data_IF_515730500145
#
_entry.id   IF_515730500145
#
_cell.length_a   1.000
_cell.length_b   1.000
_cell.length_c   1.000
_cell.angle_alpha   90.00
_cell.angle_beta   90.00
_cell.angle_gamma   90.00
#
_symmetry.space_group_name_H-M   'P 1'
#
loop_
_entity.id
_entity.type
_entity.pdbx_description
1 polymer ?
#
# COMPACT_ATOMS: atom_id res chain seq x y z
N UNK A 1 0.19 -8.98 -9.20
CA UNK A 1 -1.51 -8.56 -9.20
C UNK A 1 -2.33 -9.24 -8.32
N UNK A 2 -2.99 -8.79 -7.37
CA UNK A 2 -3.77 -9.90 -6.37
C UNK A 2 -5.26 -10.02 -6.86
N UNK A 3 -5.94 -9.37 -7.49
CA UNK A 3 -6.97 -9.24 -8.17
C UNK A 3 -7.27 -8.14 -9.80
N UNK A 4 -7.56 -8.47 -10.53
CA UNK A 4 -7.79 -7.69 -11.63
C UNK A 4 -9.54 -7.74 -12.36
N UNK A 5 -9.94 -7.53 -12.55
CA UNK A 5 -11.50 -7.46 -13.19
C UNK A 5 -12.17 -6.40 -14.07
N UNK A 6 -12.69 -6.26 -14.74
CA UNK A 6 -13.31 -5.39 -16.04
C UNK A 6 -14.91 -5.48 -16.06
N UNK A 7 -15.09 -4.35 -15.82
CA UNK A 7 -16.68 -4.16 -15.73
C UNK A 7 -17.29 -4.81 -17.28
N UNK A 8 -18.94 -4.89 -17.94
CA UNK A 8 -19.34 -4.93 -19.12
C UNK A 8 -19.18 -3.62 -19.73
N UNK A 9 -18.63 -2.40 -19.01
CA UNK A 9 -19.07 -0.89 -18.93
C UNK A 9 -17.39 -0.65 -19.35
N UNK A 10 -16.43 -1.64 -19.68
CA UNK A 10 -14.70 -1.72 -19.50
C UNK A 10 -14.05 -0.99 -18.84
N UNK A 11 -14.43 -0.68 -17.53
CA UNK A 11 -14.36 -0.07 -16.46
C UNK A 11 -12.87 -1.20 -15.65
N UNK A 12 -12.01 -1.22 -15.87
CA UNK A 12 -10.63 -1.79 -14.77
C UNK A 12 -10.29 -1.61 -13.70
N UNK A 13 -10.91 -3.11 -12.64
CA UNK A 13 -10.49 -2.20 -11.37
C UNK A 13 -9.37 -3.35 -10.85
N UNK A 14 -8.26 -2.75 -10.88
CA UNK A 14 -6.79 -3.49 -10.15
C UNK A 14 -6.71 -3.43 -8.34
N UNK A 15 -6.75 -4.58 -8.11
CA UNK A 15 -6.04 -4.64 -6.80
C UNK A 15 -4.24 -5.10 -6.83
N UNK A 16 -3.24 -4.77 -6.47
CA UNK A 16 -2.29 -4.77 -6.31
C UNK A 16 -1.43 -4.75 -5.37
N UNK A 17 -0.78 -6.18 -4.48
CA UNK A 17 0.48 -5.99 -3.56
C UNK A 17 1.86 -4.95 -3.88
N UNK A 18 1.89 -4.31 -2.73
CA UNK A 18 3.37 -3.40 -3.67
C UNK A 18 4.48 -3.61 -2.80
N UNK A 19 5.14 -4.05 -2.73
CA UNK A 19 6.88 -3.53 -1.50
C UNK A 19 7.69 -2.80 -2.21
N UNK A 20 7.71 -1.79 -1.45
CA UNK A 20 7.94 -0.24 -1.71
C UNK A 20 9.15 0.00 -0.54
N UNK A 21 10.48 1.03 -1.10
CA UNK A 21 11.34 1.80 0.08
C UNK A 21 9.79 2.66 1.06
N UNK A 22 9.99 2.69 2.35
CA UNK A 22 9.27 3.12 3.68
C UNK A 22 9.36 4.83 3.02
N UNK A 23 10.57 5.56 2.37
CA UNK A 23 10.89 6.85 1.97
C UNK A 23 9.96 7.18 0.99
N UNK A 24 9.81 6.81 0.01
CA UNK A 24 8.89 6.68 -0.68
C UNK A 24 6.90 7.06 -0.62
N UNK A 25 6.58 6.73 0.69
CA UNK A 25 5.26 6.20 0.91
C UNK A 25 4.26 6.83 0.86
N UNK A 26 4.93 8.55 1.34
CA UNK A 26 4.66 9.60 1.10
C UNK A 26 4.12 9.87 -0.08
N UNK A 27 4.72 9.83 -1.36
CA UNK A 27 4.15 9.94 -2.74
C UNK A 27 3.33 9.25 -3.19
N UNK A 28 3.73 7.66 -2.49
CA UNK A 28 2.25 6.78 -2.92
C UNK A 28 1.21 7.72 -2.49
N UNK A 29 0.93 8.10 -1.63
CA UNK A 29 -0.02 8.91 -0.60
C UNK A 29 -0.78 9.48 -0.90
N UNK A 30 -0.01 10.78 -1.61
CA UNK A 30 -0.63 11.59 -2.68
C UNK A 30 -1.84 10.96 -3.84
N UNK A 31 -1.84 9.95 -4.24
CA UNK A 31 -2.88 10.09 -5.40
C UNK A 31 -4.21 9.44 -4.71
N UNK A 32 -4.66 10.24 -4.51
CA UNK A 32 -6.59 9.89 -3.56
C UNK A 32 -7.33 8.96 -4.28
N UNK A 33 -6.80 8.92 -5.49
CA UNK A 33 -7.96 8.00 -6.45
C UNK A 33 -7.83 6.60 -6.15
N UNK A 34 -6.59 6.20 -5.16
CA UNK A 34 -6.16 4.70 -4.98
C UNK A 34 -6.43 4.76 -3.68
N UNK A 35 -7.02 3.24 -3.70
CA UNK A 35 -7.40 2.80 -2.02
C UNK A 35 -6.47 2.33 -1.51
N UNK A 36 -5.77 2.47 -0.73
CA UNK A 36 -4.34 1.92 0.34
C UNK A 36 -4.96 1.46 1.22
N UNK A 37 -4.45 -0.11 1.79
CA UNK A 37 -3.76 -0.34 3.07
C UNK A 37 -2.47 -0.33 3.23
N UNK A 38 -1.76 -0.38 4.33
CA UNK A 38 0.17 -0.39 4.47
C UNK A 38 0.35 -1.03 5.63
N UNK A 39 1.13 -1.87 5.85
CA UNK A 39 2.05 -2.13 6.80
C UNK A 39 2.23 -1.04 7.98
N UNK A 40 1.49 -1.26 9.06
CA UNK A 40 1.81 -0.20 10.32
C UNK A 40 3.02 -0.55 10.86
N UNK A 41 4.35 0.38 10.74
CA UNK A 41 5.89 -0.33 11.85
C UNK A 41 5.04 -0.15 12.95
N UNK A 42 4.15 0.36 13.49
CA UNK A 42 3.44 0.17 15.15
C UNK A 42 3.22 -0.99 15.45
N UNK A 43 2.99 -1.68 14.19
CA UNK A 43 2.27 -3.04 14.82
C UNK A 43 3.28 -4.04 15.03
N UNK A 44 4.41 -4.23 14.59
CA UNK A 44 5.43 -4.36 14.39
C UNK A 44 6.29 -4.72 15.17
N UNK A 45 7.03 -5.98 16.30
CA UNK A 45 7.46 -5.92 16.80
C UNK A 45 9.28 -5.53 16.08
N UNK A 46 9.71 -4.81 17.42
CA UNK A 46 11.08 -4.03 17.26
C UNK A 46 12.03 -5.24 16.54
N UNK A 47 12.25 -6.02 17.10
CA UNK A 47 13.47 -7.06 17.06
C UNK A 47 13.17 -7.70 15.09
N UNK A 48 11.76 -7.62 14.93
CA UNK A 48 11.63 -8.43 13.58
C UNK A 48 11.68 -6.69 12.91
N UNK A 49 11.57 -5.55 13.31
CA UNK A 49 11.55 -4.76 12.53
C UNK A 49 13.28 -4.61 12.11
N UNK A 50 14.26 -4.48 13.37
CA UNK A 50 15.49 -4.92 13.20
C UNK A 50 15.99 -5.32 12.56
N UNK A 51 15.36 -7.32 12.19
CA UNK A 51 15.99 -8.11 11.00
C UNK A 51 15.91 -7.65 9.81
N UNK A 52 14.61 -7.23 9.91
CA UNK A 52 14.38 -6.71 8.32
C UNK A 52 15.27 -6.04 7.58
N UNK A 53 15.60 -4.61 8.69
CA UNK A 53 16.67 -3.83 7.98
C UNK A 53 17.95 -3.93 7.94
N UNK A 54 18.79 -5.03 8.67
CA UNK A 54 20.10 -5.70 8.85
C UNK A 54 19.69 -6.62 7.30
N UNK A 55 19.07 -7.86 7.40
CA UNK A 55 18.83 -8.73 5.88
C UNK A 55 18.14 -7.99 4.60
N UNK A 56 17.27 -7.05 4.79
CA UNK A 56 17.22 -6.41 3.60
C UNK A 56 16.86 -5.17 3.31
N UNK A 57 17.86 -4.27 3.35
CA UNK A 57 17.55 -2.72 3.84
C UNK A 57 17.72 -2.06 2.67
N UNK A 58 16.78 -0.99 2.58
CA UNK A 58 16.73 -0.43 1.20
C UNK A 58 18.21 0.34 1.07
N UNK A 59 18.41 0.40 0.04
CA UNK A 59 19.71 1.13 -0.31
C UNK A 59 18.99 2.21 -1.55
N UNK A 60 19.20 3.48 -1.66
CA UNK A 60 19.07 4.38 -2.85
C UNK A 60 19.86 3.74 -4.43
N UNK A 61 18.90 3.69 -5.17
CA UNK A 61 18.87 3.48 -6.54
C UNK A 61 19.62 4.52 -7.21
N UNK A 62 19.51 5.36 -6.72
CA UNK A 62 19.97 6.43 -7.27
C UNK A 62 20.51 7.82 -6.05
N UNK A 63 21.95 8.34 -6.32
CA UNK A 63 22.64 9.11 -5.62
C UNK A 63 22.92 10.82 -5.97
N UNK A 64 22.16 10.97 -6.61
CA UNK A 64 21.47 12.40 -6.93
C UNK A 64 22.40 13.56 -6.20
N UNK A 65 23.57 14.21 -7.00
CA UNK A 65 24.60 15.53 -6.96
C UNK A 65 23.32 16.77 -6.78
N UNK A 66 23.96 17.37 -5.50
CA UNK A 66 23.33 18.55 -5.05
C UNK A 66 23.51 19.99 -6.82
N UNK A 67 22.06 20.24 -6.95
CA UNK A 67 21.69 20.94 -7.65
C UNK A 67 20.56 21.97 -7.29
N UNK A 68 19.95 23.43 -7.73
CA UNK A 68 18.77 24.56 -7.54
C UNK A 68 18.10 23.48 -8.18
N UNK A 69 16.86 23.49 -6.90
CA UNK A 69 15.67 22.72 -7.69
C UNK A 69 15.30 21.66 -6.43
N UNK A 70 14.14 21.28 -6.82
CA UNK A 70 13.60 19.51 -6.30
C UNK A 70 14.32 18.51 -6.93
N UNK A 71 14.98 18.51 -8.16
CA UNK A 71 15.64 17.43 -9.20
C UNK A 71 16.74 17.16 -9.45
N UNK A 72 17.13 15.78 -9.41
CA UNK A 72 18.83 15.58 -9.23
C UNK A 72 19.37 14.73 -10.16
N UNK A 73 19.19 15.31 -11.36
CA UNK A 73 20.07 14.23 -12.40
C UNK A 73 21.22 13.79 -12.68
N UNK A 74 21.96 14.76 -12.35
CA UNK A 74 23.46 13.63 -12.16
C UNK A 74 23.76 13.01 -10.61
N UNK A 75 24.66 12.26 -11.01
CA UNK A 75 24.64 11.00 -9.72
C UNK A 75 26.05 11.77 -9.48
N UNK A 76 26.84 11.74 -7.93
CA UNK A 76 27.43 11.38 -7.36
C UNK A 76 28.02 10.35 -7.18
N UNK A 77 29.15 10.38 -7.19
CA UNK A 77 30.48 8.95 -6.25
C UNK A 77 30.90 9.30 -5.50
N UNK A 78 31.04 10.33 -5.05
CA UNK A 78 32.03 11.50 -3.73
C UNK A 78 31.67 10.71 -2.26
N UNK A 79 33.19 10.43 -2.07
CA UNK A 79 33.17 9.53 -0.72
C UNK A 79 32.77 10.80 0.38
N UNK A 80 31.99 9.79 1.25
CA UNK A 80 31.53 10.31 2.52
C UNK A 80 32.22 10.11 3.78
N UNK A 81 32.81 11.42 4.26
CA UNK A 81 33.88 11.00 5.35
C UNK A 81 33.01 10.79 6.72
N UNK A 82 32.81 9.48 7.30
CA UNK A 82 32.35 9.13 8.26
C UNK A 82 33.09 9.22 9.30
N UNK A 83 34.54 9.91 9.31
CA UNK A 83 35.05 9.89 10.54
C UNK A 83 34.45 10.50 12.00
N UNK A 84 33.64 11.54 11.87
CA UNK A 84 32.75 12.02 12.71
C UNK A 84 31.95 11.05 13.59
N UNK A 85 31.53 10.11 13.02
CA UNK A 85 30.18 9.67 13.22
C UNK A 85 31.12 8.34 14.74
N UNK A 86 32.41 7.94 14.32
CA UNK A 86 33.25 7.21 15.41
C UNK A 86 34.23 8.10 16.49
N UNK A 87 34.00 9.56 15.99
CA UNK A 87 34.85 10.13 16.42
C UNK A 87 36.34 10.35 16.48
N UNK A 88 36.60 10.17 15.01
CA UNK A 88 37.93 10.15 14.84
C UNK A 88 38.27 11.75 14.53
N UNK A 89 39.68 11.96 15.19
CA UNK A 89 40.07 13.30 14.74
C UNK A 89 40.78 13.49 13.08
N UNK A 90 40.94 12.44 12.31
CA UNK A 90 40.73 12.50 10.84
C UNK A 90 39.74 11.92 9.95
N UNK A 91 39.58 12.55 8.90
CA UNK A 91 38.86 11.94 7.48
C UNK A 91 38.82 10.52 7.51
N UNK A 92 37.86 10.12 7.10
CA UNK A 92 37.57 8.33 7.04
C UNK A 92 36.66 8.28 5.77
N UNK A 93 36.78 8.59 4.69
CA UNK A 93 36.02 8.66 3.44
C UNK A 93 35.61 7.30 3.26
N UNK A 94 34.64 6.88 3.05
CA UNK A 94 33.80 5.66 2.48
C UNK A 94 32.80 5.88 0.86
N UNK A 95 32.32 4.90 0.56
CA UNK A 95 31.65 4.56 -0.65
C UNK A 95 30.02 5.46 0.32
N UNK A 96 29.65 5.78 -0.68
CA UNK A 96 28.16 6.64 -0.30
C UNK A 96 27.18 5.00 0.16
N UNK A 97 26.96 3.92 -0.37
CA UNK A 97 26.38 3.16 0.29
C UNK A 97 27.29 2.00 1.76
N UNK A 98 28.41 2.62 2.00
CA UNK A 98 29.22 1.99 2.82
C UNK A 98 28.83 2.83 3.78
N UNK A 99 28.59 4.13 4.00
CA UNK A 99 28.41 5.28 4.72
C UNK A 99 26.53 4.96 4.82
N UNK A 100 25.43 4.85 4.14
CA UNK A 100 24.44 4.35 4.57
C UNK A 100 24.45 3.80 5.39
N UNK A 101 24.84 2.35 5.20
CA UNK A 101 24.51 0.85 6.16
C UNK A 101 25.83 1.56 7.34
N UNK A 102 26.49 2.13 7.37
CA UNK A 102 26.86 2.88 8.99
C UNK A 102 26.01 3.55 9.74
N UNK A 103 26.00 3.96 8.92
CA UNK A 103 24.16 5.16 9.73
C UNK A 103 22.94 4.39 10.14
N UNK A 104 22.55 2.83 8.90
CA UNK A 104 21.62 2.17 9.91
C UNK A 104 22.12 1.49 11.06
N UNK A 105 23.68 1.03 11.00
CA UNK A 105 23.94 -0.03 12.02
C UNK A 105 23.92 0.74 13.41
N UNK A 106 24.41 2.25 13.03
CA UNK A 106 24.24 2.81 14.27
C UNK A 106 23.06 3.52 14.76
N UNK A 107 21.62 3.67 14.38
CA UNK A 107 20.55 3.61 14.16
C UNK A 107 19.93 2.08 14.59
N UNK A 108 20.47 1.11 14.56
CA UNK A 108 19.32 -0.37 14.89
C UNK A 108 20.14 -0.58 16.10
N UNK A 109 21.39 -0.14 16.84
CA UNK A 109 22.00 0.09 18.26
C UNK A 109 21.40 0.85 18.85
N UNK A 110 21.00 2.19 18.67
CA UNK A 110 19.95 3.09 19.11
C UNK A 110 18.20 2.26 19.67
N UNK A 111 18.29 1.87 18.65
CA UNK A 111 16.95 1.28 18.41
C UNK A 111 16.81 -0.03 19.53
N UNK A 112 17.92 -0.92 19.48
CA UNK A 112 18.54 -1.81 20.92
C UNK A 112 18.22 -1.53 21.97
N UNK A 113 18.81 -0.02 22.11
CA UNK A 113 19.45 0.90 23.23
C UNK A 113 17.64 0.97 23.86
N UNK A 114 16.97 1.66 23.16
CA UNK A 114 15.95 1.86 23.61
C UNK A 114 14.48 0.83 23.84
N UNK A 115 14.70 -0.46 22.50
CA UNK A 115 13.88 -1.39 22.89
C UNK A 115 14.47 -2.14 24.56
N UNK A 116 15.39 -2.33 25.25
CA UNK A 116 16.11 -2.82 26.18
C UNK A 116 15.64 -1.93 27.06
N UNK A 117 15.40 -0.34 27.11
CA UNK A 117 14.94 0.57 28.46
C UNK A 117 13.27 0.80 28.06
N UNK A 118 12.76 -0.24 27.36
CA UNK A 118 11.48 -0.39 27.98
C UNK A 118 10.29 0.80 26.87
N UNK A 119 10.79 1.42 25.74
CA UNK A 119 10.28 2.15 25.27
C UNK A 119 9.06 1.75 23.76
N UNK A 120 8.24 2.23 23.95
CA UNK A 120 6.97 1.36 22.71
C UNK A 120 7.73 1.53 21.37
N UNK A 121 7.36 0.88 20.73
CA UNK A 121 7.90 0.31 19.83
C UNK A 121 7.08 1.05 18.65
N UNK A 122 5.72 2.12 18.99
CA UNK A 122 5.63 3.42 17.73
C UNK A 122 6.97 4.21 17.85
N UNK A 123 7.51 4.48 18.64
CA UNK A 123 8.72 5.54 18.91
C UNK A 123 9.57 4.73 17.98
N UNK A 124 10.67 3.82 18.58
CA UNK A 124 11.69 2.86 18.27
C UNK A 124 11.52 2.38 16.97
N UNK A 125 10.79 2.01 15.88
CA UNK A 125 10.43 1.75 14.66
C UNK A 125 11.01 2.88 13.66
N UNK A 126 10.79 4.24 14.10
CA UNK A 126 10.97 5.38 13.82
C UNK A 126 12.29 5.65 13.12
N UNK A 127 13.10 5.23 13.92
CA UNK A 127 14.55 5.17 14.47
C UNK A 127 15.25 4.63 12.64
N UNK A 128 14.20 3.48 12.50
CA UNK A 128 14.94 2.99 11.18
C UNK A 128 14.05 2.84 10.00
N UNK A 129 13.51 4.07 9.77
CA UNK A 129 12.69 4.18 8.94
C UNK A 129 13.30 4.41 7.07
N UNK A 130 14.28 4.89 7.36
CA UNK A 130 15.17 5.53 6.41
C UNK A 130 15.48 4.18 5.43
N UNK A 131 15.67 2.98 6.54
CA UNK A 131 16.27 1.53 5.69
C UNK A 131 14.89 0.46 5.59
N UNK A 132 13.92 1.19 5.88
CA UNK A 132 12.77 0.13 5.83
C UNK A 132 11.95 -0.16 4.29
N UNK A 133 11.07 -1.43 4.00
CA UNK A 133 10.51 -1.45 3.38
C UNK A 133 9.70 -1.44 3.83
N UNK A 134 8.04 -1.43 2.53
CA UNK A 134 7.02 -1.46 3.25
C UNK A 134 5.67 -1.87 2.49
N UNK A 135 5.19 -3.03 2.96
CA UNK A 135 3.98 -3.61 2.08
C UNK A 135 2.50 -2.72 1.93
N UNK A 136 2.62 -2.35 0.80
CA UNK A 136 0.81 -1.13 -0.05
C UNK A 136 0.19 -2.20 -0.25
N UNK A 137 -1.19 -2.29 -0.50
CA UNK A 137 -1.72 -3.49 -1.06
C UNK A 137 -3.09 -1.80 -1.78
N UNK A 138 -2.84 -2.21 -2.80
CA UNK A 138 -3.53 -0.60 -3.40
C UNK A 138 -4.57 -0.78 -4.73
N UNK A 139 -5.87 -0.51 -4.66
CA UNK A 139 -7.04 -0.55 -5.46
C UNK A 139 -6.94 0.73 -6.30
N UNK A 140 -7.65 0.42 -7.61
CA UNK A 140 -8.36 1.51 -8.23
C UNK A 140 -9.02 0.87 -9.75
N UNK A 141 -9.49 2.13 -9.73
CA UNK A 141 -9.66 2.15 -11.19
C UNK A 141 -9.29 2.93 -12.38
N UNK A 142 -8.61 4.30 -11.91
CA UNK A 142 -7.77 5.36 -12.51
C UNK A 142 -6.55 5.13 -12.20
N UNK A 143 -5.89 4.40 -12.53
CA UNK A 143 -4.23 4.35 -12.60
C UNK A 143 -3.43 5.25 -14.03
N UNK A 144 -4.17 5.81 -14.64
CA UNK A 144 -3.70 6.49 -15.84
C UNK A 144 -3.19 7.81 -15.17
N UNK A 145 -3.77 8.66 -14.09
CA UNK A 145 -2.76 9.75 -13.77
C UNK A 145 -1.45 9.29 -12.64
N UNK A 146 -1.85 8.04 -12.21
CA UNK A 146 -0.60 7.70 -10.98
C UNK A 146 0.59 7.12 -12.24
N UNK A 147 0.20 6.11 -13.01
CA UNK A 147 1.37 5.97 -14.41
C UNK A 147 2.25 7.52 -15.20
N UNK A 148 1.13 8.41 -15.57
CA UNK A 148 1.56 9.41 -16.02
C UNK A 148 2.94 10.45 -15.07
N UNK A 149 2.61 10.52 -14.15
CA UNK A 149 2.84 11.57 -13.42
C UNK A 149 4.19 10.48 -12.25
N UNK A 150 4.36 9.12 -12.46
CA UNK A 150 5.20 8.51 -11.65
C UNK A 150 6.31 7.83 -12.57
N UNK A 151 5.53 7.01 -14.01
CA UNK A 151 6.56 6.71 -14.68
C UNK A 151 6.78 7.50 -15.78
N UNK A 152 7.57 8.67 -15.17
CA UNK A 152 8.14 10.03 -15.49
C UNK A 152 9.57 10.43 -15.27
N UNK A 153 10.06 11.12 -16.44
CA UNK A 153 12.00 11.28 -16.00
C UNK A 153 12.55 11.87 -14.97
N UNK A 154 10.92 13.03 -15.13
CA UNK A 154 11.06 13.52 -13.64
C UNK A 154 10.41 13.55 -11.96
N UNK A 155 10.24 12.35 -12.32
CA UNK A 155 9.25 11.45 -10.46
C UNK A 155 10.73 11.04 -9.64
N UNK A 156 10.40 11.22 -8.90
CA UNK A 156 11.78 10.52 -7.52
C UNK A 156 12.12 8.91 -8.56
N UNK A 157 13.48 8.60 -8.49
CA UNK A 157 14.01 7.31 -9.20
C UNK A 157 13.17 6.22 -8.70
N UNK A 158 13.14 6.40 -7.31
CA UNK A 158 12.24 4.38 -6.34
C UNK A 158 10.96 4.62 -6.80
N UNK A 159 10.28 5.34 -7.24
CA UNK A 159 8.52 5.50 -7.35
C UNK A 159 8.39 5.14 -8.76
N UNK A 160 9.08 5.70 -9.40
CA UNK A 160 9.37 5.59 -11.07
C UNK A 160 9.21 4.01 -11.26
N UNK A 161 10.56 3.60 -10.43
CA UNK A 161 10.80 2.07 -11.24
C UNK A 161 9.11 1.32 -10.51
N UNK A 162 8.72 1.63 -9.07
CA UNK A 162 7.10 1.32 -9.16
C UNK A 162 6.25 1.70 -9.75
N UNK A 163 6.32 2.54 -10.59
CA UNK A 163 5.09 2.80 -11.64
C UNK A 163 5.21 2.14 -12.78
N UNK A 164 6.91 1.50 -13.35
CA UNK A 164 7.06 0.36 -14.60
C UNK A 164 6.70 -0.62 -14.17
N UNK A 165 7.19 -1.01 -12.68
CA UNK A 165 6.22 -2.18 -12.49
C UNK A 165 4.79 -2.71 -12.67
N UNK A 166 3.51 -1.26 -11.81
CA UNK A 166 2.06 -0.96 -11.78
C UNK A 166 2.46 -1.39 -13.25
N UNK A 167 2.48 -1.13 -14.10
CA UNK A 167 2.36 -1.12 -16.12
C UNK A 167 2.65 -2.50 -16.14
N UNK A 168 4.18 -2.88 -16.29
CA UNK A 168 4.39 -4.22 -16.63
C UNK A 168 2.98 -5.67 -16.24
N UNK A 169 2.76 -5.52 -14.76
CA UNK A 169 1.65 -6.30 -13.83
C UNK A 169 0.58 -6.22 -14.83
N UNK A 170 0.48 -4.95 -14.88
CA UNK A 170 -1.13 -4.67 -15.70
C UNK A 170 -1.35 -4.88 -16.93
N UNK A 171 0.09 -5.06 -17.78
CA UNK A 171 0.33 -5.07 -19.12
C UNK A 171 0.20 -6.97 -19.32
N UNK A 172 0.65 -7.67 -18.25
CA UNK A 172 0.54 -9.30 -18.22
C UNK A 172 -0.28 -9.32 -17.81
N UNK A 173 -1.37 -8.94 -16.88
CA UNK A 173 -2.76 -9.63 -16.90
C UNK A 173 -3.93 -9.39 -17.61
N UNK A 174 -4.49 -10.75 -17.48
CA UNK A 174 -5.60 -10.43 -18.05
C UNK A 174 -7.08 -10.23 -17.48
N UNK A 175 -7.64 -9.19 -16.70
CA UNK A 175 -9.00 -9.17 -16.42
C UNK A 175 -10.13 -10.35 -16.32
N UNK A 176 -10.39 -10.94 -15.37
CA UNK A 176 -12.04 -11.57 -15.17
C UNK A 176 -13.09 -10.32 -15.58
N UNK A 177 -14.06 -10.68 -16.32
CA UNK A 177 -15.37 -10.15 -16.36
C UNK A 177 -15.94 -10.29 -14.93
N UNK A 178 -16.66 -9.77 -14.68
CA UNK A 178 -17.71 -9.20 -13.16
C UNK A 178 -18.70 -8.67 -14.02
N UNK A 179 -19.87 -9.03 -13.43
CA UNK A 179 -21.16 -8.36 -14.13
C UNK A 179 -22.13 -7.69 -12.63
N UNK A 180 -22.71 -6.54 -13.36
CA UNK A 180 -23.42 -5.82 -11.61
C UNK A 180 -23.90 -6.98 -11.18
N UNK A 181 -23.49 -6.66 -9.44
CA UNK A 181 -24.22 -8.17 -8.67
C UNK A 181 -22.81 -9.16 -7.99
N UNK A 182 -22.05 -9.47 -8.97
CA UNK A 182 -20.93 -10.48 -8.98
C UNK A 182 -19.74 -9.33 -8.32
N UNK A 183 -18.70 -9.67 -8.05
CA UNK A 183 -18.03 -8.67 -7.17
C UNK A 183 -16.09 -9.26 -7.35
N UNK A 184 -15.66 -7.94 -7.36
CA UNK A 184 -14.59 -7.78 -7.48
C UNK A 184 -13.57 -8.39 -5.98
N UNK A 185 -13.13 -9.09 -5.55
CA UNK A 185 -12.66 -9.96 -4.09
C UNK A 185 -11.16 -10.37 -4.05
N UNK A 186 -10.24 -9.23 -3.51
CA UNK A 186 -8.81 -9.88 -3.66
C UNK A 186 -8.59 -10.63 -2.04
N UNK A 187 -7.78 -11.53 -3.04
CA UNK A 187 -7.94 -13.28 -1.76
C UNK A 187 -8.69 -13.52 -1.94
N UNK A 188 -9.54 -13.31 -2.61
CA UNK A 188 -10.55 -14.75 -2.61
C UNK A 188 -10.40 -15.98 -3.64
N UNK A 189 -9.94 -17.47 -3.93
CA UNK A 189 -9.64 -17.69 -4.71
C UNK A 189 -10.90 -18.43 -5.59
N UNK A 190 -10.82 -19.19 -6.24
CA UNK A 190 -11.74 -19.16 -7.90
C UNK A 190 -12.79 -20.71 -6.72
N UNK A 191 -12.11 -22.00 -6.14
CA UNK A 191 -12.51 -22.68 -5.73
C UNK A 191 -13.62 -22.77 -4.51
N UNK A 192 -13.00 -21.23 -3.70
CA UNK A 192 -14.02 -20.78 -2.50
C UNK A 192 -15.00 -19.46 -2.69
N UNK A 193 -15.54 -19.42 -4.41
CA UNK A 193 -16.58 -19.02 -4.88
C UNK A 193 -17.65 -19.57 -4.53
N UNK A 194 -17.82 -21.50 -4.70
CA UNK A 194 -18.58 -22.12 -5.00
C UNK A 194 -18.96 -22.77 -3.91
N UNK A 195 -18.01 -22.85 -2.85
CA UNK A 195 -18.34 -23.72 -1.20
C UNK A 195 -18.94 -22.69 -0.60
N UNK A 196 -18.37 -21.21 -0.69
CA UNK A 196 -19.01 -19.71 0.33
C UNK A 196 -20.37 -19.18 -0.66
N UNK A 197 -21.34 -18.77 0.27
CA UNK A 197 -22.21 -17.51 0.06
C UNK A 197 -21.39 -16.33 -0.23
N UNK A 198 -22.02 -15.45 -0.98
CA UNK A 198 -21.10 -14.09 -1.34
C UNK A 198 -20.87 -13.05 -0.10
N UNK A 199 -21.77 -13.29 0.66
CA UNK A 199 -21.70 -12.14 1.67
C UNK A 199 -19.82 -13.17 2.99
N UNK A 200 -19.84 -14.21 2.87
CA UNK A 200 -19.04 -15.01 3.70
C UNK A 200 -17.87 -14.47 2.52
N UNK A 201 -17.91 -14.72 1.25
CA UNK A 201 -16.71 -14.26 0.52
C UNK A 201 -16.29 -12.85 0.65
N UNK A 202 -17.17 -11.96 0.73
CA UNK A 202 -16.75 -10.71 1.12
C UNK A 202 -16.45 -10.60 2.31
N UNK A 203 -16.32 -10.93 3.50
CA UNK A 203 -15.83 -11.16 4.88
C UNK A 203 -14.33 -11.61 4.58
N UNK A 204 -14.33 -12.43 3.99
CA UNK A 204 -12.81 -13.60 3.93
C UNK A 204 -12.23 -12.47 3.01
N UNK A 205 -12.43 -11.44 2.37
CA UNK A 205 -11.73 -10.61 1.45
C UNK A 205 -11.40 -9.47 1.73
N UNK A 206 -12.09 -9.28 2.85
CA UNK A 206 -11.84 -7.85 3.70
C UNK A 206 -10.96 -8.11 4.50
N UNK A 207 -11.04 -9.38 5.53
CA UNK A 207 -9.95 -9.90 6.51
C UNK A 207 -9.07 -10.28 5.81
N UNK A 208 -8.82 -10.88 4.77
CA UNK A 208 -7.18 -11.04 4.39
C UNK A 208 -6.96 -9.61 3.72
N UNK A 209 -7.48 -8.55 3.17
CA UNK A 209 -7.01 -7.43 2.88
C UNK A 209 -6.28 -6.60 4.19
N UNK A 210 -6.75 -7.38 5.40
CA UNK A 210 -6.26 -6.31 6.77
C UNK A 210 -4.93 -7.32 7.18
N UNK A 211 -4.67 -8.34 6.18
CA UNK A 211 -3.81 -9.10 6.88
C UNK A 211 -2.34 -8.61 5.91
N UNK A 212 -2.26 -7.16 5.48
CA UNK A 212 -1.42 -7.18 4.79
C UNK A 212 -0.24 -6.94 5.23
N UNK A 213 0.05 -7.46 6.28
CA UNK A 213 1.73 -7.65 6.99
C UNK A 213 1.90 -8.25 8.02
N UNK A 214 1.15 -9.80 8.09
CA UNK A 214 1.27 -10.70 9.12
C UNK A 214 1.07 -11.97 8.47
N UNK A 215 1.41 -12.72 8.53
CA UNK A 215 1.38 -14.26 9.17
C UNK A 215 0.88 -13.80 10.35
N UNK A 216 -0.72 -14.51 10.17
CA UNK A 216 -1.15 -13.81 11.91
C UNK A 216 -0.59 -14.12 12.98
N UNK A 217 -0.91 -13.38 14.19
CA UNK A 217 -0.05 -13.41 15.69
C UNK A 217 0.49 -15.15 15.42
N UNK A 218 -1.14 -16.04 15.50
CA UNK A 218 -1.15 -17.23 15.87
C UNK A 218 -0.79 -18.34 14.06
N UNK A 219 -0.80 -17.39 13.06
CA UNK A 219 -0.70 -18.13 11.40
C UNK A 219 -1.94 -18.81 11.19
N UNK A 220 -3.00 -18.46 11.94
CA UNK A 220 -4.38 -19.03 11.36
C UNK A 220 -4.94 -18.60 10.53
N UNK A 221 -5.38 -18.98 9.68
CA UNK A 221 -6.12 -18.33 8.11
C UNK A 221 -7.30 -19.49 7.37
N UNK A 222 -7.68 -20.05 8.95
CA UNK A 222 -9.16 -20.32 8.45
C UNK A 222 -10.68 -19.31 8.50
N UNK A 223 -12.01 -20.04 7.94
CA UNK A 223 -12.43 -19.11 7.43
C UNK A 223 -13.18 -18.89 8.59
N UNK A 224 -13.02 -19.36 9.92
CA UNK A 224 -13.86 -18.79 11.15
C UNK A 224 -12.75 -17.73 11.66
N UNK A 225 -11.25 -17.93 11.62
CA UNK A 225 -10.89 -16.54 12.42
C UNK A 225 -10.12 -15.28 11.22
N UNK A 226 -11.48 -15.49 9.71
CA UNK A 226 -10.89 -14.40 8.74
C UNK A 226 -12.59 -13.89 9.05
N UNK A 227 -13.26 -14.65 9.55
CA UNK A 227 -14.85 -13.93 9.69
C UNK A 227 -14.84 -13.22 11.02
N UNK A 228 -13.85 -13.93 12.19
CA UNK A 228 -13.95 -13.16 13.72
C UNK A 228 -13.05 -11.66 13.26
N UNK A 229 -12.19 -12.00 12.45
CA UNK A 229 -11.06 -10.30 12.15
C UNK A 229 -12.07 -9.59 11.20
N UNK A 230 -13.01 -10.12 10.50
CA UNK A 230 -13.87 -9.44 9.97
C UNK A 230 -14.64 -8.07 10.75
N UNK A 231 -15.46 -9.28 11.85
CA UNK A 231 -16.29 -8.58 12.55
C UNK A 231 -15.99 -7.89 13.98
N UNK A 232 -14.58 -7.73 14.05
CA UNK A 232 -13.74 -7.21 15.07
C UNK A 232 -13.25 -5.44 14.14
N UNK A 233 -13.57 -5.79 12.97
CA UNK A 233 -12.74 -4.36 12.14
C UNK A 233 -14.46 -3.71 11.77
N UNK A 234 -15.31 -4.51 11.48
CA UNK A 234 -16.38 -3.77 10.84
C UNK A 234 -17.48 -3.58 11.83
N UNK A 235 -17.86 -4.37 12.91
CA UNK A 235 -18.28 -4.27 14.33
C UNK A 235 -17.90 -3.25 15.09
N UNK A 236 -16.64 -2.46 15.31
CA UNK A 236 -16.33 -1.24 16.15
C UNK A 236 -17.02 -0.42 15.70
N UNK A 237 -16.97 0.55 17.06
CA UNK A 237 -16.96 1.91 16.83
C UNK A 237 -16.33 2.86 17.42
N UNK A 238 -15.54 3.73 16.43
CA UNK A 238 -15.58 3.77 14.83
C UNK A 238 -15.41 2.66 14.29
N UNK A 239 -16.12 2.09 13.12
CA UNK A 239 -15.64 1.59 11.81
C UNK A 239 -14.34 1.55 11.41
N UNK A 240 -13.25 0.39 11.91
CA UNK A 240 -12.19 0.10 10.85
C UNK A 240 -12.14 -0.32 9.23
N UNK A 241 -12.73 1.04 8.98
CA UNK A 241 -13.37 0.82 7.33
C UNK A 241 -12.54 0.55 6.58
N UNK A 242 -10.97 0.84 6.55
CA UNK A 242 -10.17 1.06 4.79
C UNK A 242 -9.82 -0.17 4.56
N UNK A 243 -9.88 -1.53 5.15
CA UNK A 243 -10.03 -2.78 4.38
C UNK A 243 -11.14 -3.12 3.50
N UNK A 244 -12.59 -2.40 3.52
CA UNK A 244 -13.64 -2.49 2.86
C UNK A 244 -13.51 -1.56 1.54
N UNK A 245 -12.52 -1.36 1.17
CA UNK A 245 -12.44 -0.08 0.08
C UNK A 245 -11.66 -0.61 -1.57
N UNK A 246 -11.31 -2.21 -0.71
CA UNK A 246 -10.46 -3.08 -1.73
C UNK A 246 -11.69 -4.01 -2.43
N UNK A 247 -13.06 -4.13 -2.33
CA UNK A 247 -14.30 -4.95 -2.70
C UNK A 247 -15.20 -4.12 -3.34
N UNK A 248 -15.34 -4.20 -4.38
CA UNK A 248 -16.55 -3.57 -5.37
C UNK A 248 -17.27 -4.41 -6.12
N UNK A 249 -18.63 -4.09 -6.53
CA UNK A 249 -19.34 -4.28 -7.62
C UNK A 249 -19.29 -3.30 -8.80
N UNK A 250 -19.19 -4.26 -9.99
CA UNK A 250 -19.89 -3.04 -11.43
C UNK A 250 -20.83 -2.13 -11.06
N UNK A 251 -20.66 -1.07 -10.95
CA UNK A 251 -22.43 0.19 -11.35
C UNK A 251 -23.55 -0.67 -12.18
N UNK A 252 -24.32 -0.69 -12.50
CA UNK A 252 -25.14 -0.45 -13.49
C UNK A 252 -25.22 0.93 -14.42
N UNK A 253 -25.69 0.75 -15.23
CA UNK A 253 -26.09 2.48 -16.57
C UNK A 253 -27.30 2.40 -16.57
N UNK A 254 -28.13 4.02 -16.78
CA UNK A 254 -29.07 3.86 -17.47
C UNK A 254 -28.67 5.24 -18.53
N UNK A 255 -29.53 5.20 -19.64
CA UNK A 255 -29.31 6.58 -20.65
C UNK A 255 -30.58 7.25 -20.23
N UNK A 256 -30.01 8.44 -20.84
CA UNK A 256 -30.50 9.63 -20.49
C UNK A 256 -31.37 10.04 -21.59
N UNK A 257 -32.52 9.79 -22.45
CA UNK A 257 -32.83 9.99 -24.05
C UNK A 257 -32.36 11.31 -24.15
N UNK A 258 -32.99 12.38 -23.48
CA UNK A 258 -33.06 13.55 -23.50
C UNK A 258 -31.65 14.40 -24.03
N UNK A 259 -30.71 13.70 -23.84
CA UNK A 259 -28.89 14.30 -24.19
C UNK A 259 -28.35 13.15 -24.22
N UNK A 260 -28.71 11.71 -24.68
CA UNK A 260 -27.92 11.03 -25.18
C UNK A 260 -27.05 10.21 -24.39
N UNK A 261 -26.71 10.71 -23.15
CA UNK A 261 -25.77 10.35 -22.21
C UNK A 261 -25.80 9.33 -21.04
N UNK A 262 -25.28 8.68 -20.87
CA UNK A 262 -24.97 7.86 -20.42
C UNK A 262 -24.35 7.76 -18.79
N UNK A 263 -25.52 7.74 -17.67
CA UNK A 263 -25.11 8.02 -16.38
C UNK A 263 -25.08 6.72 -15.52
N UNK A 264 -24.18 6.97 -14.73
CA UNK A 264 -23.80 5.52 -13.42
C UNK A 264 -25.38 5.78 -12.39
N UNK A 265 -26.03 4.34 -12.30
CA UNK A 265 -27.43 4.15 -11.33
C UNK A 265 -26.63 4.81 -10.32
N UNK A 266 -25.86 4.78 -9.24
CA UNK A 266 -25.52 4.82 -8.41
C UNK A 266 -23.71 5.32 -8.43
N UNK A 267 -23.69 6.35 -8.64
CA UNK A 267 -22.60 7.43 -8.47
C UNK A 267 -21.57 7.35 -6.91
N UNK A 268 -22.66 7.77 -6.45
CA UNK A 268 -22.56 7.89 -4.49
C UNK A 268 -21.85 6.53 -4.17
N UNK A 269 -22.50 5.89 -4.53
CA UNK A 269 -21.18 4.53 -3.95
C UNK A 269 -20.15 4.05 -4.69
N UNK A 270 -19.58 4.59 -5.45
CA UNK A 270 -18.43 4.56 -5.94
C UNK A 270 -16.91 4.63 -5.18
N UNK A 271 -16.79 6.03 -4.39
CA UNK A 271 -15.76 6.53 -3.81
C UNK A 271 -14.80 6.69 -4.60
N UNK A 272 -14.00 5.99 -4.54
CA UNK A 272 -13.10 6.46 -5.40
C UNK A 272 -12.73 5.72 -6.87
N UNK A 273 -13.71 4.54 -6.45
CA UNK A 273 -13.48 3.29 -7.70
C UNK A 273 -14.92 3.63 -9.02
N UNK A 274 -14.27 4.84 -9.65
CA UNK A 274 -15.44 5.08 -10.71
C UNK A 274 -15.55 3.89 -11.57
N UNK A 275 -17.40 3.85 -11.49
CA UNK A 275 -17.76 2.79 -12.23
C UNK A 275 -17.97 1.43 -11.21
N UNK A 276 -17.95 1.26 -9.84
CA UNK A 276 -17.77 0.25 -9.20
C UNK A 276 -18.29 0.79 -8.10
N UNK A 277 -19.55 0.21 -7.39
CA UNK A 277 -20.24 0.57 -5.84
C UNK A 277 -18.82 -0.31 -4.97
N UNK A 278 -18.27 0.46 -3.95
CA UNK A 278 -17.20 0.26 -3.86
C UNK A 278 -17.95 -0.53 -2.23
N UNK A 279 -17.96 -1.64 -1.58
CA UNK A 279 -17.69 -1.84 -0.42
C UNK A 279 -18.36 -1.48 1.19
N UNK A 280 -17.11 -0.35 1.47
CA UNK A 280 -17.00 0.41 2.31
C UNK A 280 -18.22 1.43 2.33
N UNK A 281 -18.78 1.79 1.41
CA UNK A 281 -20.14 2.72 0.75
C UNK A 281 -21.44 2.19 0.96
N UNK A 282 -21.72 1.00 1.06
CA UNK A 282 -22.63 -0.33 1.34
C UNK A 282 -22.92 -0.25 2.82
N UNK A 283 -21.62 -0.14 4.06
CA UNK A 283 -21.64 -0.30 5.24
C UNK A 283 -22.45 0.57 5.93
N UNK A 284 -23.14 0.50 7.07
CA UNK A 284 -23.71 1.76 7.63
C UNK A 284 -22.64 2.27 8.55
N UNK A 285 -22.65 3.28 8.82
CA UNK A 285 -21.88 4.31 9.61
C UNK A 285 -20.51 4.65 9.41
N UNK A 286 -20.26 3.99 7.61
CA UNK A 286 -18.77 4.19 7.30
C UNK A 286 -18.20 5.49 7.23
N UNK A 287 -18.49 6.33 7.71
CA UNK A 287 -18.04 8.29 7.78
C UNK A 287 -18.84 8.57 9.15
N UNK A 288 -17.89 9.33 9.94
CA UNK A 288 -18.64 9.89 11.25
C UNK A 288 -18.72 11.27 10.08
N UNK A 289 -19.99 11.45 10.53
CA UNK A 289 -20.40 13.26 9.66
C UNK A 289 -20.34 14.13 10.86
N UNK A 290 -19.71 15.18 10.69
CA UNK A 290 -19.76 16.23 12.04
C UNK A 290 -21.42 17.10 12.02
N UNK A 291 -21.68 17.41 13.31
CA UNK A 291 -22.89 17.83 13.63
C UNK A 291 -23.23 18.82 13.32
N UNK A 292 -24.03 19.20 12.17
CA UNK A 292 -24.29 20.56 11.63
C UNK A 292 -25.07 21.66 12.46
#
# INVERSE_FOLDING_TARGET
MIADSISPSGKRMRTIKMRLPRIILAELNTHRQLSKNTRSSRAVPVETMIKEVMEEPFIPLHWGAAQKGMQAYNETSERVDVGPVFGFPHEFPVENEKAWLIGRDLMVKLAEGFHQAGYAKQIINRLLEPWMFVDSLVSGTEWANFLALRDHHAAEPHIQVVAREVRRVSDYSTPYEVKPGEWHLPYVKDFERNLYPLDVLKKLSVARCARISYAPFDGNGSVEKEIERYDLLVGSAPIHASPTEHQATPDDTFTIRSIGSVQWLRPREHGNLIGWRQLRKLLPNECILEAA
#
